data_IF_160980617205
#
_entry.id   IF_160980617205
#
_cell.length_a   1.000
_cell.length_b   1.000
_cell.length_c   1.000
_cell.angle_alpha   90.00
_cell.angle_beta   90.00
_cell.angle_gamma   90.00
#
_symmetry.space_group_name_H-M   'P 1'
#
loop_
_entity.id
_entity.type
_entity.pdbx_description
1 polymer ?
#
# COMPACT_ATOMS: atom_id res chain seq x y z
N UNK A 1 -9.55 -5.18 -16.48
CA UNK A 1 -8.18 -5.71 -15.52
C UNK A 1 -8.09 -4.21 -14.67
N UNK A 2 -8.00 -3.96 -13.44
CA UNK A 2 -7.61 -2.96 -12.66
C UNK A 2 -5.81 -2.86 -12.49
N UNK A 3 -5.28 -1.66 -12.48
CA UNK A 3 -3.87 -1.73 -12.70
C UNK A 3 -3.83 -1.02 -10.83
N UNK A 4 -2.04 -1.23 -10.57
CA UNK A 4 -2.07 -1.18 -9.05
C UNK A 4 -2.15 -0.02 -8.80
N UNK A 5 -1.77 0.84 -9.43
CA UNK A 5 -2.16 2.73 -9.14
C UNK A 5 -3.71 2.60 -8.52
N UNK A 6 -4.42 2.04 -9.58
CA UNK A 6 -5.70 2.18 -9.24
C UNK A 6 -6.70 1.59 -7.85
N UNK A 7 -5.66 -0.03 -7.96
CA UNK A 7 -6.17 -0.38 -6.15
C UNK A 7 -5.70 0.33 -5.24
N UNK A 8 -4.40 0.60 -5.48
CA UNK A 8 -3.74 1.66 -4.53
C UNK A 8 -4.97 2.61 -3.80
N UNK A 9 -5.05 3.64 -4.96
CA UNK A 9 -6.11 4.43 -4.85
C UNK A 9 -7.57 4.19 -3.63
N UNK A 10 -7.97 2.58 -4.50
CA UNK A 10 -9.34 2.45 -3.95
C UNK A 10 -9.09 2.12 -2.35
N UNK A 11 -7.94 1.68 -2.37
CA UNK A 11 -7.61 0.92 -0.84
C UNK A 11 -7.00 2.07 0.48
N UNK A 12 -6.59 3.52 -0.38
CA UNK A 12 -6.50 4.28 0.34
C UNK A 12 -7.75 4.87 0.71
N UNK A 13 -8.72 5.18 0.10
CA UNK A 13 -10.09 5.80 0.20
C UNK A 13 -10.84 4.96 1.11
N UNK A 14 -10.45 3.29 0.81
CA UNK A 14 -11.25 2.47 2.00
C UNK A 14 -10.44 2.73 3.46
N UNK A 15 -9.25 3.21 3.65
CA UNK A 15 -8.13 3.72 4.93
C UNK A 15 -7.86 2.39 5.44
N UNK A 16 -7.38 1.23 4.15
CA UNK A 16 -6.62 0.30 4.37
C UNK A 16 -5.12 1.03 3.91
N UNK A 17 -4.99 1.69 2.89
CA UNK A 17 -3.25 2.43 2.81
C UNK A 17 -3.33 4.11 3.04
N UNK A 18 -2.48 4.29 3.04
CA UNK A 18 -1.78 5.89 3.12
C UNK A 18 -0.97 5.98 2.12
N UNK A 19 -1.05 7.06 1.62
CA UNK A 19 0.16 7.52 0.82
C UNK A 19 1.00 8.73 1.91
N UNK A 20 2.13 8.42 2.21
CA UNK A 20 3.33 8.85 3.14
C UNK A 20 4.60 9.61 1.83
N UNK A 21 5.18 10.63 2.09
CA UNK A 21 6.15 11.05 1.14
C UNK A 21 7.38 11.33 1.92
N UNK A 22 8.35 11.14 1.32
CA UNK A 22 9.75 11.06 1.87
C UNK A 22 10.73 12.16 1.00
N UNK A 23 11.28 12.93 1.59
CA UNK A 23 12.56 13.67 0.70
C UNK A 23 13.49 12.60 -0.04
N UNK A 24 14.10 12.88 -1.34
CA UNK A 24 14.74 12.12 -2.33
C UNK A 24 16.01 12.57 -2.09
N UNK A 25 17.24 11.97 -2.86
CA UNK A 25 18.42 12.56 -2.64
C UNK A 25 18.97 13.62 -3.43
N UNK A 26 17.66 13.78 -4.66
CA UNK A 26 17.66 14.74 -5.62
C UNK A 26 16.41 16.09 -5.01
N UNK A 27 16.14 15.69 -3.81
CA UNK A 27 15.20 17.56 -3.86
C UNK A 27 13.66 17.06 -3.94
N UNK A 28 13.67 15.92 -4.73
CA UNK A 28 11.96 16.04 -5.55
C UNK A 28 11.61 15.06 -5.02
N UNK A 29 10.47 15.01 -3.66
CA UNK A 29 9.81 14.21 -2.87
C UNK A 29 9.16 13.20 -3.78
N UNK A 30 9.34 12.15 -2.63
CA UNK A 30 8.66 10.30 -3.86
C UNK A 30 7.50 10.27 -2.65
N UNK A 31 6.38 9.83 -3.31
CA UNK A 31 5.20 9.26 -2.34
C UNK A 31 5.62 7.78 -2.73
N UNK A 32 4.98 6.84 -1.66
CA UNK A 32 5.00 5.69 -1.37
C UNK A 32 3.94 5.29 -0.11
N UNK A 33 3.15 3.78 -0.88
CA UNK A 33 2.08 3.41 -0.03
C UNK A 33 2.57 2.79 1.32
N UNK A 34 1.74 3.30 2.39
CA UNK A 34 1.96 2.37 3.78
C UNK A 34 0.72 1.82 4.17
N UNK A 35 0.59 0.63 4.66
CA UNK A 35 -0.13 -0.23 5.41
C UNK A 35 -0.82 0.65 6.84
N UNK A 36 -2.07 1.10 6.88
CA UNK A 36 -2.42 1.66 7.86
C UNK A 36 -2.97 0.81 8.98
N UNK A 37 -2.73 1.19 10.16
CA UNK A 37 -3.33 -0.03 11.14
C UNK A 37 -4.64 -0.73 11.05
N UNK A 38 -5.42 0.06 10.09
CA UNK A 38 -6.84 -1.24 9.85
C UNK A 38 -6.39 -2.11 8.61
N UNK A 39 -5.35 -1.67 7.82
CA UNK A 39 -5.16 -2.24 6.76
C UNK A 39 -4.32 -3.45 7.58
N UNK A 40 -3.23 -3.55 8.31
CA UNK A 40 -2.64 -4.73 9.14
C UNK A 40 -3.19 -5.82 8.97
N UNK A 41 -4.74 -5.80 9.43
CA UNK A 41 -5.65 -7.13 8.97
C UNK A 41 -5.09 -8.05 7.64
N UNK A 42 -4.48 -7.08 6.41
CA UNK A 42 -5.26 -7.87 5.61
C UNK A 42 -3.73 -7.76 4.97
N UNK A 43 -2.35 -7.10 5.62
CA UNK A 43 -0.92 -7.74 5.14
C UNK A 43 -0.17 -6.45 6.12
N UNK A 44 1.03 -6.63 5.42
CA UNK A 44 2.21 -5.61 6.44
C UNK A 44 2.93 -4.53 5.41
N UNK A 45 3.62 -3.78 5.99
CA UNK A 45 4.73 -3.16 5.39
C UNK A 45 5.83 -3.97 5.23
N UNK A 46 6.54 -3.97 4.46
CA UNK A 46 8.10 -4.40 4.13
C UNK A 46 8.87 -3.37 3.76
N UNK A 47 10.45 -2.95 4.39
CA UNK A 47 10.99 -2.36 3.79
C UNK A 47 11.61 -3.16 2.84
N UNK A 48 12.56 -2.69 1.45
CA UNK A 48 13.37 -3.10 1.06
C UNK A 48 14.60 -2.85 1.75
N UNK A 49 16.11 -3.59 1.34
CA UNK A 49 16.93 -3.84 2.13
C UNK A 49 17.87 -2.54 1.43
N UNK A 50 17.57 -2.47 0.05
CA UNK A 50 17.97 -1.23 -0.71
C UNK A 50 17.30 0.01 -0.55
N UNK A 51 16.50 0.10 0.24
CA UNK A 51 15.62 1.30 0.38
C UNK A 51 14.87 1.30 1.37
N UNK A 52 15.03 1.72 2.81
CA UNK A 52 14.65 1.31 3.51
C UNK A 52 14.04 2.64 4.46
N UNK A 53 14.05 3.37 3.73
CA UNK A 53 12.93 4.92 3.85
C UNK A 53 11.64 4.61 2.80
N UNK A 54 11.91 3.57 2.03
CA UNK A 54 10.14 3.13 1.48
C UNK A 54 9.49 1.82 2.53
N UNK A 55 8.77 1.96 2.68
CA UNK A 55 7.62 0.41 2.68
C UNK A 55 6.86 -0.01 1.49
N UNK A 56 6.52 -1.42 1.14
CA UNK A 56 5.69 -1.50 0.33
C UNK A 56 4.51 -3.10 0.83
N UNK A 57 3.32 -2.54 0.60
CA UNK A 57 2.25 -3.24 1.05
C UNK A 57 2.55 -4.60 0.29
N UNK A 58 2.30 -5.17 1.63
CA UNK A 58 2.52 -6.71 1.21
C UNK A 58 1.19 -7.99 2.02
N UNK A 59 0.35 -8.06 0.80
CA UNK A 59 -1.06 -8.76 1.27
C UNK A 59 -1.02 -10.17 1.37
N UNK A 60 -1.71 -10.92 2.86
CA UNK A 60 -1.26 -11.74 3.28
C UNK A 60 -1.91 -12.81 2.07
N UNK A 61 -1.17 -13.47 2.00
CA UNK A 61 -2.67 -14.44 0.89
C UNK A 61 -3.66 -15.07 0.98
N UNK A 62 -3.96 -15.30 2.39
CA UNK A 62 -5.15 -15.76 2.72
C UNK A 62 -6.53 -14.77 2.88
N UNK A 63 -5.69 -13.55 2.91
CA UNK A 63 -6.42 -12.28 3.32
C UNK A 63 -6.94 -11.31 1.87
N UNK A 64 -5.83 -11.90 0.51
CA UNK A 64 -5.73 -10.93 -0.54
C UNK A 64 -7.25 -11.11 -1.00
N UNK A 65 -7.61 -12.41 -1.03
CA UNK A 65 -9.33 -12.84 -1.90
C UNK A 65 -9.96 -11.67 -1.18
N UNK A 66 -10.36 -11.82 0.08
CA UNK A 66 -11.42 -10.70 1.05
C UNK A 66 -11.02 -9.37 0.22
N UNK A 67 -9.68 -9.29 0.60
CA UNK A 67 -8.95 -7.41 0.64
C UNK A 67 -10.19 -6.93 -0.69
N UNK A 68 -9.74 -8.06 -2.27
CA UNK A 68 -9.91 -8.07 -3.34
C UNK A 68 -11.62 -7.49 -3.49
N UNK A 69 -12.35 -8.53 -2.87
CA UNK A 69 -13.38 -8.91 -2.73
C UNK A 69 -14.62 -7.35 -2.59
N UNK A 70 -13.95 -7.16 -1.04
CA UNK A 70 -14.52 -6.12 -0.21
C UNK A 70 -14.00 -4.97 -0.80
N UNK A 71 -13.29 -4.49 -1.48
CA UNK A 71 -12.47 -3.30 -1.45
C UNK A 71 -12.63 -2.90 -2.81
N UNK A 72 -12.09 -3.90 -4.19
CA UNK A 72 -11.71 -3.73 -5.01
C UNK A 72 -12.63 -3.98 -6.58
N UNK A 73 -13.36 -5.03 -5.75
CA UNK A 73 -14.50 -5.42 -6.72
C UNK A 73 -15.86 -4.76 -6.67
N UNK A 74 -16.59 -4.48 -7.69
CA UNK A 74 -17.33 -3.37 -7.60
C UNK A 74 -18.74 -4.14 -7.00
#
# INVERSE_FOLDING_TARGET
TMSAATANKKLAQAGILVELTRSSSKGTPKKFWSVTEKGEMFGKNVTSPNNPKETQPHWYRQCAKTLIETYLLP
#
